data_IF_400352414154
#
_entry.id   IF_400352414154
#
_cell.length_a   1.000
_cell.length_b   1.000
_cell.length_c   1.000
_cell.angle_alpha   90.00
_cell.angle_beta   90.00
_cell.angle_gamma   90.00
#
_symmetry.space_group_name_H-M   'P 1'
#
loop_
_entity.id
_entity.type
_entity.pdbx_description
1 polymer ?
#
# COMPACT_ATOMS: atom_id res chain seq x y z
N UNK A 1 1.64 21.36 -2.44
CA UNK A 1 3.04 20.40 -1.58
C UNK A 1 2.62 19.41 -1.13
N UNK A 2 3.12 18.25 -1.40
CA UNK A 2 2.92 17.05 -1.24
C UNK A 2 3.31 16.93 0.48
N UNK A 3 2.96 16.41 1.00
CA UNK A 3 3.21 15.93 2.20
C UNK A 3 4.28 14.79 2.06
N UNK A 4 5.23 15.05 2.88
CA UNK A 4 6.00 13.90 2.94
C UNK A 4 5.43 12.17 3.77
N UNK A 5 4.72 12.30 4.27
CA UNK A 5 3.65 11.31 4.57
C UNK A 5 2.21 10.98 4.64
N UNK A 6 1.68 10.60 4.12
CA UNK A 6 0.07 9.73 4.22
C UNK A 6 -0.48 9.51 5.06
N UNK A 7 -1.55 9.78 5.59
CA UNK A 7 -2.45 9.17 6.55
C UNK A 7 -2.32 7.36 5.95
N UNK A 8 -2.87 6.41 6.25
CA UNK A 8 -3.51 5.05 5.82
C UNK A 8 -4.77 5.11 4.77
N UNK A 9 -5.34 6.35 5.06
CA UNK A 9 -6.61 6.75 3.94
C UNK A 9 -6.43 7.52 2.65
N UNK A 10 -5.44 8.35 3.27
CA UNK A 10 -4.77 8.88 1.57
C UNK A 10 -3.48 8.14 1.08
N UNK A 11 -2.97 7.00 1.75
CA UNK A 11 -2.06 6.25 0.99
C UNK A 11 -2.59 5.26 -0.08
N UNK A 12 -3.79 4.84 0.83
CA UNK A 12 -4.86 3.79 -0.44
C UNK A 12 -5.21 4.59 -1.54
N UNK A 13 -5.57 5.66 -1.12
CA UNK A 13 -6.10 6.60 -3.01
C UNK A 13 -5.10 7.38 -3.75
N UNK A 14 -3.98 7.68 -3.38
CA UNK A 14 -2.45 7.25 -3.77
C UNK A 14 -2.15 6.69 -5.13
N UNK A 15 -2.45 4.80 -4.11
CA UNK A 15 -1.97 4.12 -5.20
C UNK A 15 -3.43 3.91 -5.62
N UNK A 16 -4.50 4.45 -6.01
CA UNK A 16 -5.87 4.42 -6.66
C UNK A 16 -6.61 3.24 -6.08
N UNK A 17 -6.60 3.08 -4.77
CA UNK A 17 -7.56 2.03 -4.35
C UNK A 17 -8.56 2.72 -2.92
N UNK A 18 -9.60 2.10 -2.45
CA UNK A 18 -10.17 1.99 -2.14
C UNK A 18 -9.44 1.40 -0.49
N UNK A 19 -9.73 2.37 1.05
CA UNK A 19 -9.17 1.73 2.10
C UNK A 19 -9.39 1.07 2.37
N UNK A 20 -8.53 -0.17 2.73
CA UNK A 20 -8.36 -1.28 3.23
C UNK A 20 -7.17 -1.62 4.22
N UNK A 21 -7.36 -1.95 5.85
CA UNK A 21 -6.28 -1.96 6.76
C UNK A 21 -5.84 -3.34 6.31
N UNK A 22 -5.85 -4.23 5.33
CA UNK A 22 -5.40 -5.36 5.01
C UNK A 22 -4.69 -5.34 4.28
N UNK A 23 -4.86 -4.70 3.37
CA UNK A 23 -4.02 -4.15 1.91
C UNK A 23 -2.78 -3.15 2.80
N UNK A 24 -2.43 -2.60 4.02
CA UNK A 24 -1.66 -2.21 4.49
C UNK A 24 -1.09 -2.51 5.15
N UNK A 25 -1.52 -4.53 5.85
CA UNK A 25 -0.71 -4.75 6.47
C UNK A 25 -0.08 -5.89 5.79
N UNK A 26 -0.76 -5.98 4.16
CA UNK A 26 -0.12 -7.38 3.79
C UNK A 26 1.36 -6.50 3.55
N UNK A 27 1.39 -4.79 2.47
CA UNK A 27 2.18 -4.37 1.98
C UNK A 27 3.53 -4.08 3.31
N UNK A 28 3.19 -4.14 4.48
CA UNK A 28 4.23 -4.04 5.74
C UNK A 28 4.46 -5.10 6.17
N UNK A 29 3.76 -6.29 5.83
CA UNK A 29 4.11 -7.95 5.90
C UNK A 29 5.64 -8.15 4.97
N UNK A 30 5.39 -7.32 4.04
CA UNK A 30 5.86 -7.66 2.82
C UNK A 30 7.03 -6.91 2.47
N UNK A 31 7.74 -6.10 3.84
CA UNK A 31 8.38 -5.07 3.50
C UNK A 31 8.47 -3.95 2.77
N UNK A 32 7.30 -4.11 1.53
CA UNK A 32 7.38 -3.25 0.80
C UNK A 32 7.32 -1.36 0.89
N UNK A 33 6.49 -1.40 2.34
CA UNK A 33 6.31 0.22 3.10
C UNK A 33 6.35 -0.05 4.44
N UNK A 34 6.91 0.84 4.56
CA UNK A 34 7.12 1.11 6.53
C UNK A 34 5.89 2.33 6.88
N UNK A 35 5.86 2.27 8.04
CA UNK A 35 4.63 3.40 9.10
C UNK A 35 5.29 3.91 9.86
N UNK A 36 4.87 4.99 10.01
CA UNK A 36 5.08 5.76 11.95
C UNK A 36 3.68 5.97 12.33
N UNK A 37 3.57 5.84 13.84
CA UNK A 37 2.31 6.65 14.60
C UNK A 37 2.59 7.74 15.38
N UNK A 38 1.61 8.22 14.88
CA UNK A 38 1.14 9.50 15.64
C UNK A 38 -0.41 9.56 16.36
N UNK A 39 -0.38 9.44 17.55
CA UNK A 39 -1.33 8.67 18.60
C UNK A 39 -1.94 7.52 18.50
N UNK A 40 -3.06 7.17 17.71
CA UNK A 40 -4.09 6.24 16.58
C UNK A 40 -3.85 6.27 15.66
N UNK A 41 -2.96 6.90 14.71
CA UNK A 41 -2.90 7.55 12.92
C UNK A 41 -1.52 7.03 12.64
N UNK A 42 -1.83 5.81 11.66
CA UNK A 42 -0.50 5.29 11.17
C UNK A 42 -0.24 6.22 9.89
N UNK A 43 0.96 6.96 9.25
CA UNK A 43 1.46 7.49 8.75
C UNK A 43 2.68 7.27 7.57
N UNK A 44 2.34 6.93 6.64
CA UNK A 44 3.44 5.98 5.52
C UNK A 44 4.08 6.89 4.45
N UNK A 45 5.51 7.04 3.91
CA UNK A 45 6.21 7.89 3.25
C UNK A 45 5.30 7.89 1.73
N UNK A 46 4.80 9.08 0.76
CA UNK A 46 4.64 9.38 0.06
C UNK A 46 5.64 8.52 -1.19
N UNK A 47 6.57 8.79 -0.89
CA UNK A 47 7.54 8.01 -1.78
C UNK A 47 7.44 6.27 -1.20
N UNK A 48 6.74 5.65 -0.82
CA UNK A 48 6.12 4.25 -0.77
C UNK A 48 4.95 4.16 -1.99
N UNK A 49 4.03 4.95 -1.24
CA UNK A 49 2.99 4.88 -2.13
C UNK A 49 3.34 5.24 -3.80
N UNK A 50 4.16 6.23 -3.92
CA UNK A 50 4.29 6.43 -5.65
C UNK A 50 5.12 4.92 -5.95
N UNK A 51 5.79 4.37 -5.25
CA UNK A 51 6.44 3.15 -5.54
C UNK A 51 5.27 1.53 -5.81
N UNK A 52 4.62 1.61 -4.30
CA UNK A 52 3.41 0.51 -4.88
C UNK A 52 2.70 0.90 -5.95
N UNK A 53 2.31 2.12 -6.28
CA UNK A 53 1.50 2.52 -7.50
C UNK A 53 2.72 1.67 -8.95
N UNK A 54 3.25 2.45 -8.87
CA UNK A 54 4.36 1.66 -10.64
C UNK A 54 4.28 0.61 -10.01
N UNK A 55 4.70 -0.35 -9.18
CA UNK A 55 5.01 -1.53 -8.79
C UNK A 55 3.57 -2.13 -9.55
N UNK A 56 2.19 -1.61 -9.39
CA UNK A 56 0.69 -2.31 -9.27
C UNK A 56 -0.04 -2.17 -10.92
N UNK A 57 1.29 -0.91 -11.36
CA UNK A 57 0.84 -0.49 -12.80
C UNK A 57 1.56 -1.19 -14.19
N UNK A 58 3.14 -1.72 -13.37
CA UNK A 58 3.91 -2.96 -14.18
C UNK A 58 3.91 -4.14 -13.97
N UNK A 59 2.86 -4.46 -13.13
CA UNK A 59 2.65 -5.94 -13.05
C UNK A 59 3.17 -6.67 -12.48
N UNK A 60 3.87 -6.14 -11.15
CA UNK A 60 4.78 -7.00 -10.65
C UNK A 60 4.35 -6.94 -9.07
N UNK A 61 2.92 -6.23 -9.07
CA UNK A 61 2.44 -7.23 -7.71
C UNK A 61 0.95 -7.12 -8.25
N UNK A 62 0.23 -7.68 -7.65
CA UNK A 62 -1.64 -7.53 -7.97
C UNK A 62 -2.05 -7.62 -6.45
N UNK A 63 -3.34 -7.26 -6.29
CA UNK A 63 -3.86 -7.18 -4.98
C UNK A 63 -5.04 -8.02 -5.09
N UNK A 64 -4.84 -9.40 -4.80
CA UNK A 64 -6.06 -10.20 -4.83
C UNK A 64 -7.42 -10.46 -3.44
N UNK A 65 -8.53 -10.04 -3.60
CA UNK A 65 -9.26 -9.99 -2.60
C UNK A 65 -9.60 -11.76 -2.56
N UNK A 66 -9.69 -12.33 -1.12
CA UNK A 66 -10.08 -13.75 -0.92
C UNK A 66 -10.72 -13.82 0.41
N UNK A 67 -12.18 -14.66 0.46
CA UNK A 67 -12.66 -14.41 1.86
C UNK A 67 -12.95 -13.45 2.98
N UNK A 68 -12.80 -12.29 2.06
CA UNK A 68 -13.21 -10.66 2.48
C UNK A 68 -11.85 -10.06 2.85
N UNK A 69 -11.13 -10.47 2.50
CA UNK A 69 -9.82 -9.67 2.77
C UNK A 69 -8.85 -9.69 1.92
N UNK A 70 -7.67 -8.73 1.79
CA UNK A 70 -7.11 -8.29 0.55
C UNK A 70 -5.38 -8.78 0.74
N UNK A 71 -4.90 -9.70 -0.39
CA UNK A 71 -3.53 -9.94 -0.50
C UNK A 71 -2.70 -9.74 -1.39
N UNK A 72 -1.52 -9.42 -1.04
CA UNK A 72 -0.23 -8.85 -2.20
C UNK A 72 0.04 -10.36 -2.33
N UNK A 73 0.02 -10.45 -4.20
CA UNK A 73 0.51 -11.50 -4.51
C UNK A 73 1.58 -10.67 -5.70
N UNK A 74 2.97 -11.30 -5.47
CA UNK A 74 3.74 -10.85 -6.43
C UNK A 74 3.84 -11.67 -8.14
N UNK A 75 4.07 -10.99 -8.86
CA UNK A 75 3.20 -11.54 -10.68
C UNK A 75 5.03 -11.89 -10.99
N UNK A 76 5.37 -13.14 -11.71
CA UNK A 76 6.56 -13.57 -12.14
C UNK A 76 6.09 -13.01 -13.77
N UNK A 77 7.33 -12.60 -13.74
CA UNK A 77 7.32 -11.82 -15.49
C UNK A 77 8.17 -12.97 -15.90
N UNK A 78 7.03 -14.20 -16.68
CA UNK A 78 7.93 -15.12 -17.55
C UNK A 78 7.65 -14.46 -18.84
#
# INVERSE_FOLDING_TARGET
MNSLNLSAQSFCKEIGLTYHNDILKELVKYGLVSFFKVGRKRFYKTADAQKISDMLHERKIAIEPTDGRYYIKFLSND
#
